data_IF_347706735709
#
_entry.id   IF_347706735709
#
_cell.length_a   1.000
_cell.length_b   1.000
_cell.length_c   1.000
_cell.angle_alpha   90.00
_cell.angle_beta   90.00
_cell.angle_gamma   90.00
#
_symmetry.space_group_name_H-M   'P 1'
#
loop_
_entity.id
_entity.type
_entity.pdbx_description
1 polymer ?
#
# COMPACT_ATOMS: atom_id res chain seq x y z
N UNK A 1 -22.62 32.28 -8.32
CA UNK A 1 -22.73 33.54 -7.01
C UNK A 1 -21.36 32.60 -6.64
N UNK A 2 -20.38 32.96 -6.37
CA UNK A 2 -18.71 32.24 -5.80
C UNK A 2 -18.87 30.35 -5.36
N UNK A 3 -17.46 30.00 -6.24
CA UNK A 3 -16.61 30.44 -6.30
C UNK A 3 -15.32 29.59 -6.70
N UNK A 4 -14.16 29.94 -7.47
CA UNK A 4 -13.24 29.38 -7.32
C UNK A 4 -13.20 28.11 -8.14
N UNK A 5 -12.87 28.26 -9.45
CA UNK A 5 -11.50 27.46 -10.32
C UNK A 5 -10.75 26.78 -9.08
N UNK A 6 -10.72 25.51 -8.45
CA UNK A 6 -10.32 24.97 -8.02
C UNK A 6 -8.64 24.69 -8.71
N UNK A 7 -7.87 25.63 -8.37
CA UNK A 7 -6.50 25.73 -8.69
C UNK A 7 -6.20 24.47 -8.18
N UNK A 8 -5.63 23.22 -9.65
CA UNK A 8 -4.53 22.40 -9.26
C UNK A 8 -3.76 22.48 -8.97
N UNK A 9 -3.25 22.78 -7.67
CA UNK A 9 -1.91 23.33 -6.84
C UNK A 9 -1.22 22.29 -7.43
N UNK A 10 0.14 22.45 -7.86
CA UNK A 10 0.94 21.42 -8.21
C UNK A 10 0.97 20.64 -7.01
N UNK A 11 1.22 19.58 -6.80
CA UNK A 11 2.09 18.95 -5.95
C UNK A 11 3.38 19.86 -5.32
N UNK A 12 4.32 19.89 -6.10
CA UNK A 12 5.36 20.69 -5.55
C UNK A 12 5.09 21.95 -5.11
N UNK A 13 4.24 22.72 -5.45
CA UNK A 13 3.87 23.58 -4.57
C UNK A 13 3.39 23.88 -3.21
N UNK A 14 2.57 22.44 -2.69
CA UNK A 14 1.69 21.67 -2.07
C UNK A 14 2.72 21.34 -1.33
N UNK A 15 3.76 21.02 -1.35
CA UNK A 15 4.92 20.65 -0.87
C UNK A 15 6.35 21.07 -0.30
N UNK A 16 6.34 21.80 -0.67
CA UNK A 16 7.69 23.33 -0.72
C UNK A 16 6.41 24.21 0.39
N UNK A 17 5.19 24.40 0.03
CA UNK A 17 4.35 25.05 1.71
C UNK A 17 4.40 24.72 2.96
N UNK A 18 4.47 22.78 2.72
CA UNK A 18 4.18 21.90 3.57
C UNK A 18 5.09 22.10 4.44
N UNK A 19 6.57 21.44 3.90
CA UNK A 19 7.63 21.57 4.24
C UNK A 19 8.47 23.02 4.92
N UNK A 20 7.30 24.01 4.91
CA UNK A 20 7.97 25.33 5.72
C UNK A 20 7.09 25.45 6.84
N UNK A 21 6.09 24.70 7.13
CA UNK A 21 5.19 24.79 8.06
C UNK A 21 3.58 25.17 7.86
N UNK A 22 3.47 25.27 6.71
CA UNK A 22 1.71 25.81 6.45
C UNK A 22 1.09 24.22 6.38
N UNK A 23 0.26 24.19 7.59
CA UNK A 23 -1.38 23.71 7.78
C UNK A 23 -1.53 22.99 6.75
N UNK A 24 -2.26 24.19 5.91
CA UNK A 24 -3.33 23.86 5.14
C UNK A 24 -2.90 22.94 4.22
N UNK A 25 -1.51 23.88 3.65
CA UNK A 25 -0.48 22.73 2.42
C UNK A 25 -0.19 21.69 2.50
N UNK A 26 0.00 21.45 4.04
CA UNK A 26 -0.18 19.86 4.79
C UNK A 26 -1.72 18.91 4.58
N UNK A 27 -2.34 19.47 5.00
CA UNK A 27 -2.87 18.91 4.70
C UNK A 27 -3.72 18.51 3.37
N UNK A 28 -3.54 19.91 2.22
CA UNK A 28 -4.24 19.53 1.26
C UNK A 28 -3.44 18.55 0.37
N UNK A 29 -2.11 18.44 0.75
CA UNK A 29 -1.04 17.16 0.28
C UNK A 29 -1.34 15.80 0.34
N UNK A 30 -1.79 15.84 2.01
CA UNK A 30 -1.96 14.54 2.93
C UNK A 30 -3.38 13.93 1.82
N UNK A 31 -4.67 14.96 1.81
CA UNK A 31 -5.76 14.68 0.83
C UNK A 31 -5.09 14.21 -0.20
N UNK A 32 -4.75 14.95 -1.04
CA UNK A 32 -3.94 14.32 -2.74
C UNK A 32 -3.29 12.75 -2.49
N UNK A 33 -2.14 12.89 -1.47
CA UNK A 33 -2.28 11.75 -2.04
C UNK A 33 -2.63 10.28 -0.89
N UNK A 34 -3.88 10.40 -0.46
CA UNK A 34 -4.55 9.42 0.56
C UNK A 34 -5.45 8.11 -0.52
N UNK A 35 -6.24 8.82 -1.68
CA UNK A 35 -6.01 7.53 -2.35
C UNK A 35 -5.14 6.94 -3.03
N UNK A 36 -3.99 7.23 -3.21
CA UNK A 36 -2.92 6.82 -3.80
C UNK A 36 -2.72 5.41 -2.36
N UNK A 37 -2.04 5.90 -1.21
CA UNK A 37 -1.74 5.44 -0.21
C UNK A 37 -2.63 4.17 0.14
N UNK A 38 -3.79 4.75 0.27
CA UNK A 38 -5.40 3.48 -0.15
C UNK A 38 -4.99 2.35 -0.64
N UNK A 39 -4.80 2.66 -1.92
CA UNK A 39 -5.13 1.39 -2.75
C UNK A 39 -3.26 0.62 -2.57
N UNK A 40 -2.55 1.45 -2.22
CA UNK A 40 -0.93 0.67 -1.82
C UNK A 40 -1.54 -0.22 -0.94
N UNK A 41 -2.40 0.18 0.39
CA UNK A 41 -2.47 -0.46 1.57
C UNK A 41 -3.21 -2.05 1.04
N UNK A 42 -4.09 -2.05 0.38
CA UNK A 42 -5.36 -3.03 -0.20
C UNK A 42 -4.49 -4.56 -0.56
N UNK A 43 -3.60 -4.64 -1.00
CA UNK A 43 -3.12 -5.70 -1.37
C UNK A 43 -2.37 -6.25 -0.23
N UNK A 44 -1.69 -5.28 0.64
CA UNK A 44 -0.60 -5.64 1.79
C UNK A 44 -1.28 -6.19 3.02
N UNK A 45 -2.40 -5.26 3.50
CA UNK A 45 -3.04 -5.36 4.83
C UNK A 45 -4.26 -5.07 4.50
N UNK A 46 -4.88 -6.56 4.23
CA UNK A 46 -6.48 -6.49 3.57
C UNK A 46 -7.59 -5.83 5.04
N UNK A 47 -6.84 -6.64 5.72
CA UNK A 47 -8.09 -6.43 6.81
C UNK A 47 -7.50 -5.49 8.09
N UNK A 48 -6.50 -4.94 7.74
CA UNK A 48 -6.16 -3.88 8.55
C UNK A 48 -5.81 -2.64 7.61
N UNK A 49 -6.78 -2.79 6.90
CA UNK A 49 -6.05 -1.41 5.61
C UNK A 49 -6.25 -0.03 6.52
N UNK A 50 -7.32 0.34 7.31
CA UNK A 50 -7.81 1.58 7.97
C UNK A 50 -6.50 1.74 8.43
N UNK A 51 -5.79 1.01 9.44
CA UNK A 51 -4.61 1.22 10.72
C UNK A 51 -3.17 1.42 9.61
N UNK A 52 -3.22 0.59 8.62
CA UNK A 52 -2.36 0.74 7.55
C UNK A 52 -1.85 2.05 6.72
N UNK A 53 -2.98 2.36 6.78
CA UNK A 53 -3.37 3.75 5.73
C UNK A 53 -2.93 4.58 7.19
N UNK A 54 -2.98 4.88 7.88
CA UNK A 54 -3.26 5.96 8.81
C UNK A 54 -1.88 5.71 9.52
N UNK A 55 -0.87 4.97 9.86
CA UNK A 55 0.54 4.61 9.87
C UNK A 55 1.31 5.15 8.76
N UNK A 56 1.00 4.65 7.91
CA UNK A 56 1.75 5.21 6.52
C UNK A 56 1.61 7.00 6.33
N UNK A 57 0.55 7.22 6.49
CA UNK A 57 -0.03 9.06 6.45
C UNK A 57 0.54 9.72 7.95
N UNK A 58 0.79 8.99 9.36
CA UNK A 58 1.73 9.60 9.42
C UNK A 58 3.05 9.47 10.23
N UNK A 59 3.83 8.88 9.51
CA UNK A 59 4.86 8.33 8.85
C UNK A 59 5.21 9.50 7.81
N UNK A 60 4.41 9.44 6.71
CA UNK A 60 4.49 10.56 5.80
C UNK A 60 4.51 11.87 6.27
N UNK A 61 3.76 12.47 7.07
CA UNK A 61 2.98 14.07 8.03
C UNK A 61 4.82 14.06 8.47
N UNK A 62 5.17 13.11 9.73
CA UNK A 62 6.47 13.30 10.08
C UNK A 62 7.95 13.28 9.08
N UNK A 63 7.94 12.20 8.05
CA UNK A 63 8.89 12.49 7.48
C UNK A 63 8.98 13.46 6.40
N UNK A 64 8.21 14.39 6.05
CA UNK A 64 8.20 15.14 5.08
C UNK A 64 9.07 16.44 4.97
N UNK A 65 9.64 16.91 5.65
CA UNK A 65 10.90 17.59 5.99
C UNK A 65 12.38 17.09 5.42
N UNK A 66 12.04 15.73 5.52
CA UNK A 66 13.41 14.91 5.00
C UNK A 66 13.17 14.98 3.50
N UNK A 67 12.42 15.09 2.57
CA UNK A 67 12.50 15.13 1.42
C UNK A 67 13.06 15.96 0.98
N UNK A 68 14.53 15.94 0.17
CA UNK A 68 15.36 17.02 -0.61
C UNK A 68 14.50 17.47 -1.99
N UNK A 69 14.32 16.28 -2.36
CA UNK A 69 13.88 16.75 -4.04
C UNK A 69 12.28 16.08 -4.24
N UNK A 70 11.72 16.97 -4.55
CA UNK A 70 10.55 17.18 -4.94
C UNK A 70 9.83 15.97 -5.95
N UNK A 71 10.81 15.84 -6.96
CA UNK A 71 10.72 14.75 -8.30
C UNK A 71 10.47 13.84 -7.24
N UNK A 72 11.20 13.12 -6.49
CA UNK A 72 11.05 11.97 -5.66
C UNK A 72 10.05 11.65 -4.61
N UNK A 73 8.73 12.28 -4.66
CA UNK A 73 8.07 12.30 -3.90
C UNK A 73 6.88 11.25 -3.75
N UNK A 74 6.75 11.13 -4.77
CA UNK A 74 5.85 9.92 -5.33
C UNK A 74 6.43 8.89 -4.62
N UNK A 75 7.80 8.86 -5.31
CA UNK A 75 8.76 7.11 -4.64
C UNK A 75 9.09 7.01 -3.48
N UNK A 76 9.20 8.05 -2.41
CA UNK A 76 9.37 8.31 -1.61
C UNK A 76 8.08 7.86 -0.86
N UNK A 77 7.24 8.14 -1.17
CA UNK A 77 5.68 7.65 -0.49
C UNK A 77 5.13 6.04 -0.31
N UNK A 78 5.75 6.15 -1.82
CA UNK A 78 5.61 5.03 -2.16
C UNK A 78 6.21 3.70 -1.02
N UNK A 79 7.62 4.15 -0.88
CA UNK A 79 8.57 3.04 0.16
C UNK A 79 8.42 3.62 1.62
N UNK A 80 7.82 4.23 1.85
CA UNK A 80 7.16 4.56 3.28
C UNK A 80 5.62 3.81 3.57
N UNK A 81 5.31 4.16 2.49
CA UNK A 81 3.79 3.73 2.66
C UNK A 81 3.67 1.87 2.72
N UNK A 82 4.83 1.41 1.97
CA UNK A 82 4.98 0.14 1.54
C UNK A 82 5.54 -0.70 2.91
N UNK A 83 6.28 0.71 3.43
CA UNK A 83 7.10 -0.32 4.87
C UNK A 83 6.40 -0.26 5.84
N UNK A 84 5.37 0.72 6.09
CA UNK A 84 4.18 1.09 7.14
C UNK A 84 3.35 -0.17 6.99
N UNK A 85 2.61 -0.11 5.99
CA UNK A 85 1.53 -1.63 5.34
C UNK A 85 1.96 -3.14 6.33
N UNK A 86 3.20 -3.04 5.52
CA UNK A 86 3.97 -4.65 6.07
C UNK A 86 4.14 -4.53 7.46
N UNK A 87 4.47 -3.68 8.39
CA UNK A 87 4.62 -2.92 9.57
C UNK A 87 3.68 -3.60 10.62
N UNK A 88 2.42 -2.81 10.22
CA UNK A 88 1.26 -3.29 10.80
C UNK A 88 0.93 -4.81 10.67
N UNK A 89 0.98 -4.84 9.51
CA UNK A 89 0.68 -6.37 9.71
C UNK A 89 1.63 -7.57 9.94
N UNK A 90 2.50 -7.49 10.03
CA UNK A 90 3.93 -7.78 11.22
C UNK A 90 3.25 -7.82 12.54
N UNK A 91 2.92 -6.71 12.89
CA UNK A 91 2.68 -6.05 14.37
C UNK A 91 1.22 -7.22 14.76
N UNK A 92 0.71 -7.08 13.93
CA UNK A 92 -0.93 -7.62 14.56
C UNK A 92 -0.75 -9.10 14.21
N UNK A 93 -0.19 -9.80 13.46
CA UNK A 93 0.42 -11.11 13.61
C UNK A 93 1.20 -11.58 14.94
N UNK A 94 2.34 -10.32 15.62
CA UNK A 94 2.42 -11.36 16.56
C UNK A 94 1.77 -10.96 18.00
N UNK A 95 0.87 -9.46 18.10
CA UNK A 95 -0.51 -9.86 18.97
C UNK A 95 -1.73 -10.80 18.62
N UNK A 96 -2.14 -10.70 17.72
CA UNK A 96 -2.47 -11.86 17.66
C UNK A 96 -2.78 -14.24 17.65
N UNK A 97 -1.09 -14.15 18.07
CA UNK A 97 -0.44 -15.31 18.89
C UNK A 97 -0.90 -15.63 20.52
N UNK A 98 -1.86 -14.74 20.54
CA UNK A 98 -2.44 -15.13 21.41
C UNK A 98 -4.23 -15.55 21.75
N UNK A 99 -4.66 -15.54 20.74
CA UNK A 99 -5.94 -16.03 20.29
C UNK A 99 -6.09 -16.86 19.23
N UNK A 100 -6.79 -17.70 19.09
CA UNK A 100 -7.61 -18.84 18.07
C UNK A 100 -7.86 -17.78 17.20
N UNK A 101 -7.99 -17.45 15.61
CA UNK A 101 -8.51 -16.78 14.69
C UNK A 101 -9.17 -17.97 14.05
N UNK A 102 -10.66 -17.73 14.12
CA UNK A 102 -11.24 -18.47 12.53
C UNK A 102 -11.38 -17.55 11.89
N UNK A 103 -11.72 -18.30 10.46
CA UNK A 103 -11.59 -17.25 9.68
C UNK A 103 -12.70 -16.82 9.37
N UNK A 104 -12.84 -15.56 9.76
CA UNK A 104 -14.23 -14.74 8.99
C UNK A 104 -13.80 -14.24 7.57
N UNK A 105 -15.19 -14.17 7.35
CA UNK A 105 -15.78 -14.37 5.83
C UNK A 105 -16.01 -13.59 5.43
N UNK A 106 -15.90 -12.89 4.35
CA UNK A 106 -15.80 -11.51 3.90
C UNK A 106 -16.93 -11.69 2.77
N UNK A 107 -18.18 -10.81 2.87
CA UNK A 107 -19.22 -10.18 1.66
C UNK A 107 -18.47 -9.45 0.68
N UNK A 108 -18.66 -9.75 -0.33
CA UNK A 108 -18.47 -8.55 -1.57
C UNK A 108 -19.09 -7.58 -2.15
N UNK A 109 -18.62 -7.02 -2.64
CA UNK A 109 -19.30 -5.84 -3.69
C UNK A 109 -19.20 -6.81 -5.41
N UNK A 110 -20.22 -6.65 -5.95
CA UNK A 110 -20.26 -6.96 -7.49
C UNK A 110 -19.96 -6.00 -8.21
N UNK A 111 -19.18 -5.64 -9.11
CA UNK A 111 -19.15 -5.63 -10.46
C UNK A 111 -18.13 -5.27 -10.98
N UNK A 112 -17.97 -6.00 -12.65
CA UNK A 112 -16.73 -5.65 -13.13
C UNK A 112 -15.22 -6.80 -12.63
N UNK A 113 -14.53 -7.57 -13.04
CA UNK A 113 -13.23 -8.37 -12.67
C UNK A 113 -12.36 -7.10 -12.82
N UNK A 114 -12.35 -6.54 -11.10
CA UNK A 114 -11.56 -5.66 -10.91
C UNK A 114 -10.23 -6.34 -10.39
N UNK A 115 -9.08 -6.23 -10.60
CA UNK A 115 -7.80 -7.13 -9.88
C UNK A 115 -7.70 -7.09 -8.38
N UNK A 116 -8.53 -6.98 -7.72
CA UNK A 116 -9.24 -6.76 -6.56
C UNK A 116 -9.94 -7.93 -6.49
N UNK A 117 -10.75 -8.65 -7.13
CA UNK A 117 -10.95 -9.86 -6.71
C UNK A 117 -10.24 -10.76 -7.60
N UNK A 118 -9.31 -10.98 -8.46
CA UNK A 118 -8.08 -11.85 -8.70
C UNK A 118 -7.50 -11.47 -7.48
N UNK A 119 -6.80 -10.54 -7.05
CA UNK A 119 -5.74 -10.72 -5.69
C UNK A 119 -6.54 -11.70 -4.26
N UNK A 120 -8.40 -11.27 -4.26
CA UNK A 120 -8.59 -11.70 -2.90
C UNK A 120 -8.83 -13.35 -3.65
N UNK A 121 -9.05 -13.78 -4.63
CA UNK A 121 -8.55 -15.35 -4.58
C UNK A 121 -7.20 -15.76 -4.29
N UNK A 122 -6.14 -15.18 -4.43
CA UNK A 122 -4.93 -15.11 -4.07
C UNK A 122 -4.40 -15.19 -2.40
N UNK A 123 -3.78 -16.58 -1.56
CA UNK A 123 -3.55 -16.17 -0.14
C UNK A 123 -2.98 -14.81 0.02
N UNK A 124 -2.72 -14.51 1.30
CA UNK A 124 -2.43 -13.55 1.78
C UNK A 124 -0.57 -13.01 1.82
N UNK A 125 0.39 -13.81 1.64
CA UNK A 125 1.53 -14.01 1.14
C UNK A 125 1.61 -14.37 0.04
N UNK A 126 1.13 -14.51 -0.88
CA UNK A 126 0.89 -14.97 -2.56
C UNK A 126 0.72 -13.20 -2.54
N UNK A 127 -0.11 -12.62 -1.91
CA UNK A 127 -0.90 -10.83 -2.34
C UNK A 127 0.52 -9.92 -1.87
N UNK A 128 0.65 -10.13 -0.92
CA UNK A 128 1.41 -9.62 -0.02
C UNK A 128 2.78 -9.39 -1.06
N UNK A 129 3.73 -10.45 -1.72
CA UNK A 129 5.30 -10.81 -2.17
C UNK A 129 4.78 -10.02 -3.71
N UNK A 130 3.42 -10.27 -4.28
CA UNK A 130 3.14 -9.82 -5.40
C UNK A 130 3.31 -7.81 -5.07
N UNK A 131 2.32 -7.50 -4.55
CA UNK A 131 2.35 -5.92 -4.10
C UNK A 131 3.68 -5.26 -4.08
N UNK A 132 4.75 -6.49 -2.80
CA UNK A 132 6.37 -5.90 -2.65
C UNK A 132 6.78 -5.29 -3.95
N UNK A 133 6.67 -6.95 -4.93
CA UNK A 133 7.39 -6.60 -6.10
C UNK A 133 7.06 -5.30 -6.99
N UNK A 134 5.37 -5.65 -7.19
CA UNK A 134 4.64 -3.97 -7.97
C UNK A 134 5.28 -3.10 -7.36
N UNK A 135 5.47 -2.51 -6.13
CA UNK A 135 6.05 -1.58 -5.67
C UNK A 135 7.24 -1.18 -6.00
N UNK A 136 8.05 -1.86 -6.38
CA UNK A 136 9.18 -1.67 -7.14
C UNK A 136 10.59 -2.43 -6.06
N UNK A 137 9.91 -3.36 -4.90
CA UNK A 137 11.17 -3.94 -4.06
C UNK A 137 11.58 -5.12 -4.65
N UNK A 138 12.88 -5.24 -4.13
CA UNK A 138 14.05 -6.30 -4.83
C UNK A 138 13.58 -7.63 -3.62
N UNK A 139 14.17 -8.24 -4.04
CA UNK A 139 14.12 -9.60 -3.59
C UNK A 139 14.37 -9.87 -2.21
N UNK A 140 15.96 -8.93 -1.97
CA UNK A 140 16.67 -8.75 -0.55
C UNK A 140 15.87 -8.11 0.11
N UNK A 141 15.12 -6.92 -0.31
CA UNK A 141 13.97 -6.21 0.37
C UNK A 141 13.12 -6.52 0.69
N UNK A 142 11.97 -7.73 0.08
CA UNK A 142 11.22 -8.28 0.04
C UNK A 142 11.43 -9.35 1.36
N UNK A 143 12.80 -10.24 1.03
CA UNK A 143 12.98 -11.35 2.17
C UNK A 143 13.40 -10.35 3.91
N UNK A 144 14.36 -9.51 3.55
CA UNK A 144 14.15 -8.53 4.99
C UNK A 144 12.87 -8.08 5.43
N UNK A 145 11.99 -7.66 4.62
CA UNK A 145 10.54 -7.01 4.76
C UNK A 145 9.41 -7.96 4.94
N UNK A 146 9.54 -9.00 4.84
CA UNK A 146 8.64 -10.55 4.86
C UNK A 146 9.60 -10.92 6.50
N UNK A 147 10.55 -10.71 6.21
CA UNK A 147 11.37 -12.14 7.33
C UNK A 147 11.48 -13.56 6.48
N UNK A 148 11.46 -13.44 5.43
CA UNK A 148 11.70 -14.19 4.89
C UNK A 148 13.52 -14.79 4.55
N UNK A 149 13.58 -15.99 3.91
CA UNK A 149 15.11 -16.51 2.77
C UNK A 149 14.70 -15.92 1.72
N UNK A 150 15.87 -15.30 0.74
CA UNK A 150 15.82 -14.86 -0.79
C UNK A 150 15.13 -16.13 -1.46
N UNK A 151 15.51 -17.44 -1.03
CA UNK A 151 14.99 -18.43 -1.99
C UNK A 151 13.42 -18.50 -1.97
N UNK A 152 12.93 -18.81 -0.69
CA UNK A 152 11.36 -18.54 -0.32
C UNK A 152 11.06 -17.39 -0.92
N UNK A 153 11.54 -16.26 -1.00
CA UNK A 153 10.93 -15.08 -1.42
C UNK A 153 10.75 -15.32 -3.45
N UNK A 154 11.91 -15.70 -4.29
CA UNK A 154 11.97 -16.53 -5.31
C UNK A 154 10.90 -17.54 -5.50
N UNK A 155 10.96 -18.59 -5.21
CA UNK A 155 9.89 -19.54 -4.91
C UNK A 155 8.26 -19.11 -4.93
N UNK A 156 8.14 -18.27 -3.74
CA UNK A 156 7.05 -17.59 -3.64
C UNK A 156 6.36 -16.66 -4.82
N UNK A 157 7.26 -15.74 -4.73
CA UNK A 157 7.04 -15.04 -6.30
C UNK A 157 6.85 -15.54 -7.08
N UNK A 158 7.42 -16.55 -8.16
CA UNK A 158 6.81 -17.80 -9.10
C UNK A 158 5.72 -18.22 -8.75
N UNK A 159 5.39 -19.26 -7.63
CA UNK A 159 4.06 -19.63 -7.83
C UNK A 159 2.92 -18.57 -7.53
N UNK A 160 2.91 -16.86 -6.98
CA UNK A 160 2.23 -16.24 -6.79
C UNK A 160 2.02 -15.38 -8.48
N UNK A 161 2.93 -14.95 -9.21
CA UNK A 161 2.72 -14.92 -10.36
C UNK A 161 1.81 -15.99 -11.09
N UNK A 162 2.06 -17.31 -11.46
CA UNK A 162 1.15 -18.57 -11.56
C UNK A 162 -0.17 -18.25 -10.92
N UNK A 163 -0.40 -18.40 -10.25
CA UNK A 163 -1.73 -18.51 -9.46
C UNK A 163 -2.39 -17.03 -9.83
N UNK A 164 -2.10 -16.28 -9.82
CA UNK A 164 -2.42 -14.60 -10.49
C UNK A 164 -3.09 -14.77 -12.22
N UNK A 165 -1.70 -15.97 -12.97
CA UNK A 165 -2.36 -15.94 -14.26
C UNK A 165 -3.55 -16.72 -14.14
N UNK A 166 -3.39 -18.12 -13.56
CA UNK A 166 -4.59 -18.80 -13.74
C UNK A 166 -5.88 -18.39 -13.03
N UNK A 167 -5.81 -17.37 -11.84
CA UNK A 167 -7.19 -16.17 -11.39
C UNK A 167 -7.62 -15.58 -12.48
N UNK A 168 -6.67 -15.05 -13.09
CA UNK A 168 -6.82 -13.63 -14.13
C UNK A 168 -7.54 -14.25 -15.54
N UNK A 169 -7.37 -15.84 -15.73
CA UNK A 169 -7.66 -16.05 -16.96
C UNK A 169 -9.16 -15.98 -17.12
N UNK A 170 -9.77 -14.81 -18.18
CA UNK A 170 -11.54 -14.69 -18.03
C UNK A 170 -11.68 -16.31 -18.65
N UNK A 171 -12.99 -16.92 -18.09
CA UNK A 171 -13.46 -18.26 -18.71
C UNK A 171 -13.39 -18.16 -20.18
N UNK A 172 -13.25 -18.71 -20.78
CA UNK A 172 -13.11 -18.81 -22.44
C UNK A 172 -14.78 -19.15 -22.61
N UNK A 173 -15.30 -18.13 -23.29
CA UNK A 173 -16.96 -18.13 -23.20
C UNK A 173 -16.95 -19.42 -24.12
#
# INVERSE_FOLDING_TARGET
>A
MNSETESLTPVAVLLSRAQAGDARAMNDLLAEITPYVTRMCVPIARDNRSDAVQEALLAIYRGLGTLREPAAFYGWVRSVTTREAVRTVKRLRTEVACSPVEPGQQTGSVDAVHINDVLDRLSEAHRQILALRFYGLNEDEIATTLSLPVGTVRSRLFRARRRFQEAWQPRAA
#
